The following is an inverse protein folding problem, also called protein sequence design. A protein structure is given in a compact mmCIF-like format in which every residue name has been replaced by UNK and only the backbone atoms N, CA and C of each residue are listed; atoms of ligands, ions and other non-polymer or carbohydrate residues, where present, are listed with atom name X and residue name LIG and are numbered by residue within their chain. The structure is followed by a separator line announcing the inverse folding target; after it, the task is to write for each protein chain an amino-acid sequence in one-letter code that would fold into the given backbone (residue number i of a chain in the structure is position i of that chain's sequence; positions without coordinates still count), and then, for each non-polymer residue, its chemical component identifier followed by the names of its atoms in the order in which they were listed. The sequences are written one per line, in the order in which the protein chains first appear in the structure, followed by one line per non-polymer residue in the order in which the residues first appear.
data_IF_678862821950
#
_entry.id   IF_678862821950
#
_cell.length_a   1.000
_cell.length_b   1.000
_cell.length_c   1.000
_cell.angle_alpha   90.00
_cell.angle_beta   90.00
_cell.angle_gamma   90.00
#
_symmetry.space_group_name_H-M   'P 1'
#
loop_
_entity.id
_entity.type
_entity.pdbx_description
1 polymer ?
#
# COMPACT_ATOMS: atom_id res chain seq x y z
N UNK A 1 -26.72 -46.95 -9.36
CA UNK A 1 -24.82 -46.49 -9.34
C UNK A 1 -24.36 -46.82 -7.49
N UNK A 2 -23.57 -46.99 -7.52
CA UNK A 2 -22.66 -47.72 -6.59
C UNK A 2 -22.21 -46.19 -5.85
N UNK A 3 -22.33 -46.36 -4.34
CA UNK A 3 -21.36 -45.18 -3.64
C UNK A 3 -19.57 -45.02 -4.17
N UNK A 4 -19.05 -44.07 -4.42
CA UNK A 4 -17.37 -44.33 -4.24
C UNK A 4 -16.81 -44.71 -3.27
N UNK A 5 -17.75 -44.49 -2.02
CA UNK A 5 -16.64 -44.62 -1.03
C UNK A 5 -16.92 -46.18 -0.41
N UNK A 6 -18.23 -47.01 -0.21
CA UNK A 6 -18.23 -48.40 -0.45
C UNK A 6 -19.37 -48.70 -1.55
N UNK A 7 -19.60 -50.12 -1.36
CA UNK A 7 -20.29 -50.44 -2.36
C UNK A 7 -22.07 -50.68 -2.78
N UNK A 8 -22.82 -49.61 -0.96
CA UNK A 8 -24.24 -49.43 -1.04
C UNK A 8 -24.47 -48.95 -1.92
N UNK A 9 -25.51 -48.91 -2.54
CA UNK A 9 -26.38 -48.02 -3.52
C UNK A 9 -26.44 -46.39 -3.27
N UNK A 10 -26.27 -45.52 -4.25
CA UNK A 10 -25.84 -44.45 -4.11
C UNK A 10 -27.04 -43.57 -4.15
N UNK A 11 -27.67 -42.64 -3.41
CA UNK A 11 -29.06 -41.65 -3.41
C UNK A 11 -29.10 -41.04 -4.34
N UNK A 12 -30.24 -41.23 -5.18
CA UNK A 12 -30.35 -40.23 -6.31
C UNK A 12 -29.50 -40.23 -7.35
N UNK A 13 -29.10 -38.53 -7.57
CA UNK A 13 -28.11 -38.65 -8.56
C UNK A 13 -26.69 -37.85 -7.77
N UNK A 14 -26.75 -38.35 -6.32
CA UNK A 14 -25.42 -38.44 -5.80
C UNK A 14 -24.77 -39.50 -5.94
N UNK A 15 -23.19 -39.20 -6.13
CA UNK A 15 -22.20 -40.54 -6.50
C UNK A 15 -21.65 -41.19 -4.81
N UNK A 16 -22.78 -40.48 -3.76
CA UNK A 16 -22.75 -41.19 -1.99
C UNK A 16 -23.76 -41.36 -1.86
N UNK A 17 -23.73 -42.44 -0.96
CA UNK A 17 -24.66 -43.53 0.06
C UNK A 17 -25.46 -42.36 0.75
N UNK A 18 -26.23 -42.51 1.54
CA UNK A 18 -26.58 -41.64 2.74
C UNK A 18 -25.70 -41.06 3.80
N UNK A 19 -25.23 -42.44 4.13
CA UNK A 19 -23.43 -41.94 5.05
C UNK A 19 -22.65 -41.33 4.72
N UNK A 20 -21.92 -41.64 3.66
CA UNK A 20 -20.67 -40.93 3.18
C UNK A 20 -21.26 -39.20 2.39
N UNK A 21 -22.80 -39.33 2.02
CA UNK A 21 -22.68 -38.35 1.43
C UNK A 21 -22.94 -37.19 2.97
N UNK A 22 -23.65 -37.58 4.05
CA UNK A 22 -23.27 -36.49 5.46
C UNK A 22 -22.04 -36.36 5.93
N UNK A 23 -20.89 -37.35 5.55
CA UNK A 23 -19.70 -37.28 5.74
C UNK A 23 -18.99 -36.28 5.23
N UNK A 24 -19.25 -36.43 3.41
CA UNK A 24 -19.40 -35.40 2.63
C UNK A 24 -19.39 -33.79 2.92
N UNK A 25 -20.73 -33.86 2.93
CA UNK A 25 -21.21 -32.85 3.51
C UNK A 25 -20.79 -31.63 4.42
N UNK A 26 -20.30 -32.83 5.54
CA UNK A 26 -19.32 -32.28 6.97
C UNK A 26 -17.90 -31.83 6.50
N UNK A 27 -17.20 -32.75 6.07
CA UNK A 27 -16.30 -32.21 5.35
C UNK A 27 -16.07 -31.14 4.74
N UNK A 28 -16.79 -31.10 3.67
CA UNK A 28 -17.25 -29.84 3.06
C UNK A 28 -17.66 -28.58 3.57
N UNK A 29 -18.56 -28.52 4.74
CA UNK A 29 -18.80 -27.34 5.40
C UNK A 29 -17.29 -27.12 6.50
N UNK A 30 -16.55 -27.85 7.32
CA UNK A 30 -15.26 -27.79 7.80
C UNK A 30 -14.24 -27.26 6.85
N UNK A 31 -14.25 -27.44 5.11
CA UNK A 31 -13.09 -26.76 4.80
C UNK A 31 -13.43 -25.46 4.13
N UNK A 32 -14.87 -24.99 4.12
CA UNK A 32 -15.37 -23.49 3.59
C UNK A 32 -14.88 -22.80 5.30
N UNK A 33 -15.18 -23.39 6.58
CA UNK A 33 -14.58 -22.73 7.90
C UNK A 33 -13.66 -22.25 7.88
N UNK A 34 -12.66 -23.45 7.76
CA UNK A 34 -11.05 -23.02 7.46
C UNK A 34 -10.54 -22.46 6.56
N UNK A 35 -10.84 -22.48 5.29
CA UNK A 35 -10.46 -21.42 4.42
C UNK A 35 -11.19 -19.42 4.57
N UNK A 36 -12.60 -19.31 5.35
CA UNK A 36 -12.98 -18.58 5.99
C UNK A 36 -11.59 -17.45 6.77
N UNK A 37 -11.88 -18.70 7.79
CA UNK A 37 -10.97 -18.07 9.19
C UNK A 37 -9.42 -17.46 8.52
N UNK A 38 -9.00 -18.71 7.69
CA UNK A 38 -7.43 -18.41 7.10
C UNK A 38 -7.81 -17.36 6.49
N UNK A 39 -8.89 -16.59 5.55
CA UNK A 39 -9.18 -15.60 5.24
C UNK A 39 -9.10 -14.34 5.67
N UNK A 40 -9.86 -14.32 7.14
CA UNK A 40 -10.09 -13.50 7.70
C UNK A 40 -8.82 -13.10 8.78
N UNK A 41 -8.18 -14.43 9.28
CA UNK A 41 -5.90 -14.04 9.46
C UNK A 41 -5.34 -13.42 8.53
N UNK A 42 -5.49 -13.92 7.31
CA UNK A 42 -4.70 -13.03 6.46
C UNK A 42 -5.32 -11.56 6.33
N UNK A 43 -6.50 -11.21 6.23
CA UNK A 43 -7.38 -9.84 6.22
C UNK A 43 -6.40 -9.29 6.87
N UNK A 44 -6.26 -9.80 8.57
CA UNK A 44 -5.68 -9.00 9.99
C UNK A 44 -4.73 -8.77 9.63
N UNK A 45 -3.32 -9.72 9.22
CA UNK A 45 -2.52 -9.21 8.90
C UNK A 45 -1.85 -8.44 7.92
N UNK A 46 -2.48 -8.41 6.70
CA UNK A 46 -2.33 -6.90 5.97
C UNK A 46 -2.79 -5.62 7.03
N UNK A 47 -4.44 -5.67 7.46
CA UNK A 47 -4.35 -4.23 8.63
C UNK A 47 -3.09 -4.19 9.18
N UNK A 48 -2.82 -5.24 10.12
CA UNK A 48 -1.60 -4.84 11.07
C UNK A 48 0.05 -4.20 10.67
N UNK A 49 0.08 -5.07 9.52
CA UNK A 49 1.59 -5.11 8.34
C UNK A 49 1.09 -3.42 8.21
N UNK A 50 -0.08 -2.75 7.25
CA UNK A 50 0.05 -1.40 6.94
C UNK A 50 -0.09 -0.43 7.99
N UNK A 51 -0.78 -0.53 8.89
CA UNK A 51 -0.66 0.15 10.46
C UNK A 51 0.58 0.34 10.58
N UNK A 52 1.88 -0.83 10.76
CA UNK A 52 2.94 -0.61 11.19
C UNK A 52 3.75 0.28 9.56
N UNK A 53 3.32 0.00 8.76
CA UNK A 53 4.49 0.74 7.19
C UNK A 53 3.37 2.29 7.58
N UNK A 54 2.73 2.00 7.53
CA UNK A 54 2.11 3.91 8.01
C UNK A 54 3.02 5.13 8.77
N UNK A 55 3.26 3.91 10.79
CA UNK A 55 3.61 4.79 11.31
C UNK A 55 4.96 4.88 11.07
N UNK A 56 5.72 3.86 10.58
CA UNK A 56 7.60 4.23 10.09
C UNK A 56 7.40 5.59 8.97
N UNK A 57 6.18 5.77 7.79
CA UNK A 57 6.11 6.71 7.36
C UNK A 57 5.88 8.21 7.87
N UNK A 58 4.69 8.03 8.85
CA UNK A 58 4.36 9.43 9.79
C UNK A 58 5.83 9.98 10.63
N UNK A 59 6.74 8.62 11.20
CA UNK A 59 8.24 8.89 11.92
C UNK A 59 8.88 9.46 10.97
N UNK A 60 9.41 8.92 9.54
CA UNK A 60 10.40 9.05 9.07
C UNK A 60 9.94 10.70 8.42
N UNK A 61 8.45 11.26 8.37
CA UNK A 61 7.88 12.79 7.78
C UNK A 61 8.69 13.43 9.25
N UNK A 62 8.48 13.18 10.51
CA UNK A 62 9.05 14.23 11.29
C UNK A 62 10.10 14.50 11.41
N UNK A 63 10.90 13.24 11.33
CA UNK A 63 12.10 12.98 10.49
C UNK A 63 12.96 13.66 9.92
N UNK A 64 12.16 13.92 8.78
CA UNK A 64 12.98 14.53 7.78
C UNK A 64 13.40 16.22 8.44
N UNK A 65 14.31 16.28 7.69
CA UNK A 65 15.15 18.22 7.49
C UNK A 65 15.72 18.29 6.19
N UNK A 66 14.01 18.64 5.59
CA UNK A 66 14.21 19.25 4.37
C UNK A 66 15.66 20.17 4.07
N UNK A 67 16.10 20.25 3.03
CA UNK A 67 17.05 21.24 2.26
C UNK A 67 16.39 22.75 2.15
N UNK A 68 16.77 23.61 2.97
CA UNK A 68 16.00 24.95 2.44
C UNK A 68 16.29 25.42 1.00
N UNK A 69 15.55 26.02 0.69
CA UNK A 69 16.01 26.95 -0.50
C UNK A 69 15.45 28.01 -0.71
N UNK A 70 16.47 28.88 -1.47
CA UNK A 70 15.74 31.04 -2.06
C UNK A 70 14.92 30.54 -2.75
N UNK A 71 13.94 31.46 -3.25
CA UNK A 71 13.53 32.00 -3.94
C UNK A 71 13.63 33.25 -4.52
N UNK A 72 14.03 33.33 -5.26
CA UNK A 72 14.45 35.59 -5.72
C UNK A 72 14.40 35.99 -7.59
N UNK A 73 14.32 36.27 -8.02
CA UNK A 73 14.70 37.35 -9.49
C UNK A 73 16.15 37.28 -9.52
N UNK A 74 16.05 36.49 -10.46
CA UNK A 74 17.54 36.48 -11.30
C UNK A 74 17.78 37.80 -11.80
N UNK A 75 19.22 38.13 -11.65
CA UNK A 75 19.49 39.66 -12.20
C UNK A 75 19.31 39.51 -13.99
N UNK A 76 19.63 38.51 -14.31
CA UNK A 76 19.59 38.65 -15.86
C UNK A 76 19.28 36.96 -16.19
N UNK A 77 18.91 36.96 -17.85
CA UNK A 77 18.73 35.63 -18.77
C UNK A 77 19.79 34.51 -18.41
N UNK A 78 20.96 34.74 -18.37
CA UNK A 78 22.32 34.12 -18.12
C UNK A 78 23.10 34.24 -16.85
N UNK A 79 22.65 34.92 -16.12
CA UNK A 79 23.06 35.39 -14.60
C UNK A 79 21.94 34.71 -13.14
N UNK A 80 22.81 33.61 -12.64
CA UNK A 80 21.81 33.10 -11.41
C UNK A 80 21.96 33.68 -10.52
N UNK A 81 22.43 35.07 -9.96
CA UNK A 81 22.81 35.87 -8.97
C UNK A 81 21.17 36.57 -8.76
N UNK A 82 21.12 36.76 -7.78
CA UNK A 82 19.94 36.99 -7.30
C UNK A 82 20.13 38.98 -7.59
N UNK A 83 18.72 39.31 -7.93
CA UNK A 83 18.41 40.80 -7.74
C UNK A 83 18.42 41.32 -6.79
N UNK A 84 19.50 42.03 -6.18
CA UNK A 84 19.32 42.37 -5.02
C UNK A 84 18.29 43.68 -4.73
N UNK A 85 17.60 44.04 -5.47
CA UNK A 85 16.93 45.47 -5.41
C UNK A 85 15.34 44.34 -5.21
N UNK A 86 15.43 43.34 -5.27
CA UNK A 86 13.83 42.24 -5.35
C UNK A 86 14.13 41.75 -4.09
N UNK A 87 12.58 41.54 -3.69
CA UNK A 87 12.64 40.37 -2.64
C UNK A 87 12.98 38.82 -2.59
N UNK A 88 13.98 38.26 -1.67
CA UNK A 88 14.52 36.88 -1.36
C UNK A 88 13.59 36.08 -0.51
N UNK A 89 12.91 34.93 -0.82
CA UNK A 89 12.14 34.42 0.33
C UNK A 89 12.97 33.48 0.72
N UNK A 90 12.97 32.64 1.76
CA UNK A 90 13.48 31.49 2.57
C UNK A 90 12.74 30.61 2.38
N UNK A 91 12.65 29.24 2.24
CA UNK A 91 11.41 28.45 1.74
C UNK A 91 12.54 27.39 3.00
N UNK A 92 12.13 26.98 4.19
CA UNK A 92 12.88 26.15 5.19
C UNK A 92 12.11 24.67 4.57
N UNK A 93 10.60 24.40 4.03
CA UNK A 93 10.56 22.93 3.63
C UNK A 93 11.28 22.72 2.44
N UNK A 94 11.62 23.09 1.66
CA UNK A 94 12.56 23.25 0.36
C UNK A 94 11.83 23.31 -0.66
N UNK A 95 12.42 22.49 -2.01
CA UNK A 95 11.43 22.02 -2.75
C UNK A 95 10.12 21.51 -3.14
N UNK A 96 9.31 22.15 -3.71
CA UNK A 96 8.00 21.28 -3.79
C UNK A 96 7.97 19.99 -4.22
N UNK A 97 7.02 19.07 -4.34
CA UNK A 97 6.80 17.96 -5.02
C UNK A 97 5.98 16.87 -4.28
N UNK A 98 5.69 15.53 -5.51
CA UNK A 98 4.76 15.13 -4.97
C UNK A 98 5.99 13.53 -4.47
N UNK A 99 5.31 12.05 -3.99
CA UNK A 99 5.90 10.88 -3.84
C UNK A 99 4.56 10.17 -3.25
N UNK A 100 4.72 9.09 -3.71
CA UNK A 100 3.84 7.84 -3.80
C UNK A 100 4.78 6.48 -3.52
N UNK A 101 3.76 5.43 -2.78
CA UNK A 101 4.26 4.40 -2.69
C UNK A 101 3.37 3.49 -3.88
N UNK A 102 4.03 2.63 -4.30
CA UNK A 102 4.01 1.74 -5.44
C UNK A 102 4.24 0.02 -5.12
N UNK A 103 3.16 -0.67 -4.93
CA UNK A 103 2.79 -2.12 -4.46
C UNK A 103 2.57 -2.42 -6.10
N UNK A 104 3.51 -3.75 -5.97
CA UNK A 104 3.40 -4.58 -7.35
C UNK A 104 3.51 -6.21 -7.15
N UNK A 105 2.75 -6.77 -7.60
CA UNK A 105 1.74 -6.75 -8.56
C UNK A 105 0.36 -6.12 -8.26
N UNK A 106 -0.15 -5.71 -8.47
CA UNK A 106 -1.74 -5.06 -8.47
C UNK A 106 -2.47 -6.05 -8.43
N UNK A 107 -2.30 -7.24 -8.49
CA UNK A 107 -3.30 -8.48 -8.40
C UNK A 107 -2.58 -8.96 -7.08
N UNK A 108 -1.82 -8.99 -6.24
CA UNK A 108 -1.58 -9.55 -4.74
C UNK A 108 -2.47 -9.51 -4.00
N UNK A 109 -2.48 -10.29 -2.91
CA UNK A 109 -3.37 -10.57 -1.83
C UNK A 109 -3.31 -9.07 -1.17
N UNK A 110 -1.91 -8.80 -0.70
CA UNK A 110 -2.19 -7.24 -0.12
C UNK A 110 -2.91 -6.12 -1.13
N UNK A 111 -2.15 -6.54 -2.20
CA UNK A 111 -3.21 -5.01 -3.24
C UNK A 111 -4.55 -5.27 -3.41
N UNK A 112 -4.81 -5.95 -3.08
CA UNK A 112 -6.66 -6.51 -3.37
C UNK A 112 -7.04 -6.13 -1.75
N UNK A 113 -6.23 -6.25 -0.93
CA UNK A 113 -6.63 -5.45 0.37
C UNK A 113 -6.45 -4.02 0.48
N UNK A 114 -5.53 -3.59 0.08
CA UNK A 114 -5.09 -1.91 -0.06
C UNK A 114 -6.39 -1.59 -0.91
N UNK A 115 -7.05 -1.91 -2.26
CA UNK A 115 -7.70 -1.45 -2.72
C UNK A 115 -9.24 -1.45 -1.95
N UNK A 116 -9.86 -2.38 -1.23
CA UNK A 116 -10.69 -2.76 -0.52
C UNK A 116 -10.78 -1.29 1.22
N UNK A 117 -9.75 -0.67 1.06
CA UNK A 117 -9.56 -0.35 2.89
C UNK A 117 -8.51 0.88 2.67
N UNK A 118 -8.20 1.45 2.04
CA UNK A 118 -6.91 2.47 1.40
C UNK A 118 -7.37 3.21 0.00
N UNK A 119 -7.26 4.74 0.35
CA UNK A 119 -7.63 5.42 -1.37
C UNK A 119 -6.40 4.74 -2.34
N UNK A 120 -6.56 4.29 -3.49
CA UNK A 120 -5.49 3.94 -4.63
C UNK A 120 -5.80 4.61 -5.41
N UNK A 121 -4.65 4.81 -6.43
CA UNK A 121 -4.78 5.04 -8.08
C UNK A 121 -4.16 3.93 -8.79
N UNK A 122 -4.26 3.34 -9.92
CA UNK A 122 -3.10 2.66 -10.85
C UNK A 122 -2.21 3.56 -11.08
N UNK A 123 -0.81 2.69 -10.63
CA UNK A 123 0.00 3.72 -11.26
C UNK A 123 0.90 3.02 -12.76
N UNK A 124 1.22 4.17 -13.39
CA UNK A 124 1.28 4.48 -15.37
C UNK A 124 2.43 2.54 -15.19
N UNK A 125 3.33 2.70 -14.55
CA UNK A 125 4.40 1.95 -14.61
C UNK A 125 4.13 0.37 -14.18
N UNK A 126 2.34 -0.04 -14.08
CA UNK A 126 1.82 -1.01 -13.33
C UNK A 126 2.00 -1.32 -11.79
N UNK A 127 0.79 -1.82 -11.24
CA UNK A 127 0.60 -1.61 -9.77
C UNK A 127 -0.07 -0.62 -9.62
N UNK A 128 -0.24 -0.32 -7.77
CA UNK A 128 -1.19 0.43 -7.23
C UNK A 128 -0.14 1.26 -6.74
N UNK A 129 -0.86 2.66 -6.69
CA UNK A 129 -0.51 3.76 -6.12
C UNK A 129 -1.13 4.32 -4.76
N UNK A 130 -0.59 4.91 -3.88
CA UNK A 130 -0.81 5.08 -2.61
C UNK A 130 0.36 6.81 -2.35
N UNK A 131 -0.72 7.90 -2.44
CA UNK A 131 -0.27 9.26 -2.39
C UNK A 131 0.18 8.99 -0.67
N UNK A 132 1.66 10.33 -0.58
CA UNK A 132 1.69 10.87 0.54
C UNK A 132 0.29 11.48 1.27
N UNK A 133 -0.23 12.22 0.79
CA UNK A 133 -1.62 12.76 1.01
C UNK A 133 -2.42 11.75 2.21
N UNK A 134 -2.04 10.48 1.58
CA UNK A 134 -3.30 9.09 2.59
C UNK A 134 -2.36 8.56 3.54
N UNK A 135 -1.23 8.89 4.09
CA UNK A 135 -0.32 8.44 4.90
C UNK A 135 -0.37 9.19 6.02
N UNK A 136 0.01 10.69 5.82
CA UNK A 136 0.67 11.83 6.53
C UNK A 136 -0.71 12.61 7.04
N UNK A 137 -0.87 12.69 8.44
CA UNK A 137 -1.80 13.24 8.55
C UNK A 137 -2.40 14.81 8.53
N UNK A 138 -3.33 15.36 8.44
CA UNK A 138 -3.48 16.64 7.49
C UNK A 138 -3.04 17.81 7.96
N UNK A 139 -2.83 17.58 9.31
CA UNK A 139 -2.04 18.83 9.56
C UNK A 139 -0.98 18.90 10.16
N UNK A 140 -0.19 17.75 9.24
CA UNK A 140 1.09 17.73 9.38
C UNK A 140 1.29 17.81 7.85
N UNK A 141 0.66 17.97 6.89
CA UNK A 141 1.12 18.08 5.36
C UNK A 141 1.83 19.13 5.03
N UNK A 142 2.68 18.89 4.17
CA UNK A 142 3.64 20.25 3.88
C UNK A 142 3.97 19.79 1.80
N UNK A 143 4.13 20.61 1.21
CA UNK A 143 4.75 20.74 -0.22
C UNK A 143 5.82 20.24 0.28
N UNK A 144 6.41 19.50 0.99
CA UNK A 144 7.81 19.71 0.67
C UNK A 144 8.32 18.09 0.26
N UNK A 145 9.02 17.92 -0.71
CA UNK A 145 9.73 17.31 -1.54
C UNK A 145 10.30 15.89 -0.71
N UNK A 146 11.31 16.45 0.08
CA UNK A 146 11.78 15.22 0.99
C UNK A 146 11.39 14.92 2.36
N UNK A 147 10.31 15.36 2.65
CA UNK A 147 9.55 14.76 3.53
C UNK A 147 8.60 13.87 2.87
N UNK A 148 8.05 14.24 2.10
CA UNK A 148 7.45 12.84 1.23
C UNK A 148 7.96 11.70 0.96
N UNK A 149 8.86 11.84 0.12
CA UNK A 149 9.92 11.01 -0.52
C UNK A 149 10.56 10.04 1.08
N UNK A 150 10.97 10.69 2.29
CA UNK A 150 11.64 9.79 3.27
C UNK A 150 10.30 9.20 3.70
N UNK A 151 8.84 9.66 4.13
CA UNK A 151 7.35 8.87 4.15
C UNK A 151 7.31 7.66 3.41
N UNK A 152 7.39 8.18 2.48
CA UNK A 152 7.11 6.74 1.19
C UNK A 152 7.61 5.44 1.21
N UNK A 153 9.70 6.38 1.39
CA UNK A 153 10.68 5.62 1.27
C UNK A 153 10.35 4.31 2.80
N UNK A 154 10.32 5.06 3.87
CA UNK A 154 9.82 4.09 5.05
C UNK A 154 9.02 2.93 5.00
N UNK A 155 7.98 3.38 4.33
CA UNK A 155 6.61 2.79 3.95
C UNK A 155 7.03 1.51 3.23
N UNK A 156 7.73 1.72 2.28
CA UNK A 156 8.15 0.90 1.30
C UNK A 156 9.41 -0.07 1.72
N UNK A 157 9.90 0.29 2.77
CA UNK A 157 11.11 -0.28 3.81
C UNK A 157 10.32 -1.45 4.25
N UNK A 158 8.97 -1.15 5.50
CA UNK A 158 8.35 -2.25 5.97
C UNK A 158 7.40 -2.79 5.63
N UNK A 159 7.06 -2.92 4.45
CA UNK A 159 6.23 -3.96 3.27
C UNK A 159 7.66 -4.37 2.37
N UNK A 160 8.51 -4.17 1.93
CA UNK A 160 9.73 -5.06 1.75
C UNK A 160 10.18 -6.47 2.72
N UNK A 161 10.70 -5.50 4.00
CA UNK A 161 10.92 -6.19 4.71
C UNK A 161 9.81 -7.73 5.29
N UNK A 162 8.50 -7.27 4.88
CA UNK A 162 7.42 -8.47 4.93
C UNK A 162 6.93 -9.26 3.73
N UNK A 163 8.08 -9.26 2.61
CA UNK A 163 8.06 -9.56 1.35
C UNK A 163 7.18 -9.54 0.04
N UNK A 164 6.29 -7.94 0.79
CA UNK A 164 5.54 -7.15 -0.50
C UNK A 164 6.71 -6.69 -1.42
N UNK A 165 6.60 -6.90 -2.52
CA UNK A 165 7.19 -6.01 -3.53
C UNK A 165 6.82 -4.22 -3.47
N UNK A 166 7.54 -3.23 -2.93
CA UNK A 166 6.63 -1.81 -2.60
C UNK A 166 8.11 -1.00 -2.83
N UNK A 167 7.73 -0.07 -3.63
CA UNK A 167 8.91 0.74 -3.80
C UNK A 167 8.27 2.55 -3.90
N UNK A 168 9.31 3.30 -3.92
CA UNK A 168 8.40 4.87 -3.39
C UNK A 168 8.86 5.37 -4.83
N UNK A 169 7.91 6.16 -5.29
CA UNK A 169 8.12 6.74 -6.75
C UNK A 169 7.77 8.22 -6.28
N UNK A 170 8.82 8.97 -6.50
CA UNK A 170 8.80 10.74 -6.16
C UNK A 170 8.95 11.22 -7.59
N UNK A 171 8.72 12.44 -7.54
CA UNK A 171 9.30 13.98 -8.83
C UNK A 171 9.38 15.12 -7.90
N UNK A 172 9.96 15.88 -8.26
CA UNK A 172 9.66 17.37 -8.20
C UNK A 172 8.64 17.75 -8.99
N UNK A 173 7.99 19.38 -8.43
CA UNK A 173 6.81 19.54 -9.11
C UNK A 173 7.32 20.65 -10.58
#
# INVERSE_FOLDING_TARGET
MICRSCDTPAVGKSAYCSTHRAEARAAWKAKISDEAEARKARKAGHAELWSRAVQAGIKAWHEAIPTPMLVGTAKGLFDDSFDETKPVYHVSEGVCGFASLVVKPANSSFAHWLKANVRTSKHYGGGLSVWSSVIVPEDARSQSYERKDAAMRAVAEVLREAGIKASCWSRLD
#
